data_IF_993744875371
#
_entry.id   IF_993744875371
#
_cell.length_a   1.000
_cell.length_b   1.000
_cell.length_c   1.000
_cell.angle_alpha   90.00
_cell.angle_beta   90.00
_cell.angle_gamma   90.00
#
_symmetry.space_group_name_H-M   'P 1'
#
loop_
_entity.id
_entity.type
_entity.pdbx_description
1 polymer ?
#
# COMPACT_ATOMS: atom_id res chain seq x y z
N UNK A 1 21.58 24.66 56.33
CA UNK A 1 23.29 25.22 56.16
C UNK A 1 23.71 25.22 55.19
N UNK A 2 23.36 25.90 53.54
CA UNK A 2 23.05 27.45 54.14
C UNK A 2 24.51 28.27 53.52
N UNK A 3 24.88 28.10 52.13
CA UNK A 3 25.89 29.05 51.76
C UNK A 3 25.95 28.68 50.34
N UNK A 4 26.62 29.66 49.21
CA UNK A 4 25.58 30.78 48.98
C UNK A 4 26.72 30.88 47.23
N UNK A 5 25.35 31.78 46.44
CA UNK A 5 25.45 32.26 45.38
C UNK A 5 27.00 33.66 45.39
N UNK A 6 27.58 33.56 44.38
CA UNK A 6 28.09 34.82 43.39
C UNK A 6 28.95 35.20 42.12
N UNK A 7 28.35 35.26 41.20
CA UNK A 7 28.73 36.59 40.53
C UNK A 7 29.25 36.56 39.60
N UNK A 8 29.69 36.84 38.25
CA UNK A 8 30.14 38.09 38.07
C UNK A 8 29.24 38.53 36.63
N UNK A 9 28.67 39.29 36.64
CA UNK A 9 28.32 40.27 35.31
C UNK A 9 28.41 41.26 34.78
N UNK A 10 28.71 41.34 32.84
CA UNK A 10 28.46 43.10 32.73
C UNK A 10 29.74 42.82 31.98
N UNK A 11 29.64 42.78 30.64
CA UNK A 11 29.76 44.27 29.56
C UNK A 11 29.13 44.17 28.22
N UNK A 12 28.13 44.89 28.34
CA UNK A 12 27.75 45.33 26.85
C UNK A 12 28.14 46.38 25.92
N UNK A 13 28.25 46.34 24.68
CA UNK A 13 28.18 47.11 23.76
C UNK A 13 27.24 47.16 22.57
N UNK A 14 26.38 47.98 21.73
CA UNK A 14 25.58 47.69 20.84
C UNK A 14 26.25 48.02 19.72
N UNK A 15 25.70 48.25 18.06
CA UNK A 15 25.27 48.78 17.17
C UNK A 15 24.54 47.65 16.04
N UNK A 16 23.51 47.20 15.75
CA UNK A 16 22.89 48.06 15.12
C UNK A 16 22.88 47.67 12.95
N UNK A 17 22.18 47.87 11.99
CA UNK A 17 20.54 47.35 12.59
C UNK A 17 20.42 47.42 10.86
N UNK A 18 19.18 46.39 10.22
CA UNK A 18 18.55 46.82 9.12
C UNK A 18 18.92 45.00 8.28
N UNK A 19 17.33 44.30 8.70
CA UNK A 19 15.88 44.83 9.05
C UNK A 19 15.72 45.51 7.31
N UNK A 20 14.68 44.55 7.07
CA UNK A 20 13.25 44.40 6.00
C UNK A 20 12.71 43.83 6.38
N UNK A 21 11.21 43.83 6.47
CA UNK A 21 9.71 43.17 7.44
C UNK A 21 8.82 43.41 6.17
N UNK A 22 7.86 42.06 5.97
CA UNK A 22 6.77 42.22 5.32
C UNK A 22 5.69 40.93 5.52
N UNK A 23 5.67 41.40 6.84
CA UNK A 23 3.85 40.37 6.75
C UNK A 23 2.96 40.50 5.97
N UNK A 24 1.85 39.43 5.67
CA UNK A 24 0.63 39.42 5.84
C UNK A 24 0.09 38.30 6.36
N UNK A 25 -0.74 38.14 7.48
CA UNK A 25 -1.61 36.94 8.17
C UNK A 25 -3.13 37.16 6.92
N UNK A 26 -3.67 35.92 6.72
CA UNK A 26 -5.07 35.99 7.44
C UNK A 26 -5.97 34.91 7.51
N UNK A 27 -6.30 33.96 8.20
CA UNK A 27 -7.03 33.00 8.51
C UNK A 27 -8.37 32.75 8.05
N UNK A 28 -8.56 31.77 6.75
CA UNK A 28 -9.77 30.95 7.45
C UNK A 28 -10.04 29.66 6.76
N UNK A 29 -10.82 29.41 8.33
CA UNK A 29 -11.59 28.16 8.28
C UNK A 29 -12.97 28.26 7.56
N UNK A 30 -13.14 27.08 6.47
CA UNK A 30 -14.77 27.07 6.34
C UNK A 30 -14.93 25.60 6.50
N UNK A 31 -16.24 25.11 6.96
CA UNK A 31 -17.00 23.50 6.94
C UNK A 31 -17.44 23.19 6.10
N UNK A 32 -17.31 21.58 5.34
CA UNK A 32 -18.00 20.88 5.10
C UNK A 32 -19.66 21.12 5.50
N UNK A 33 -20.35 20.74 4.57
CA UNK A 33 -21.46 20.05 4.61
C UNK A 33 -21.39 18.49 4.18
N UNK A 34 -21.82 17.25 4.65
CA UNK A 34 -22.42 16.56 4.38
C UNK A 34 -23.54 16.01 3.65
N UNK A 35 -23.30 14.99 2.70
CA UNK A 35 -24.12 14.21 2.50
C UNK A 35 -24.60 14.12 0.81
N UNK A 36 -24.58 13.59 0.23
CA UNK A 36 -24.71 13.32 -1.50
C UNK A 36 -24.55 11.71 -1.78
N UNK A 37 -25.00 10.62 -1.04
CA UNK A 37 -24.88 9.04 -1.72
C UNK A 37 -25.81 9.15 -2.45
N UNK A 38 -25.66 9.14 -4.08
CA UNK A 38 -26.53 7.66 -4.82
C UNK A 38 -25.78 8.42 -6.03
N UNK A 39 -26.06 7.65 -7.22
CA UNK A 39 -25.79 7.85 -8.70
C UNK A 39 -24.37 7.65 -8.84
N UNK A 40 -24.52 5.95 -8.75
CA UNK A 40 -23.40 5.29 -10.21
C UNK A 40 -23.87 3.98 -10.52
N UNK A 41 -24.89 3.54 -10.93
CA UNK A 41 -25.34 1.99 -11.68
C UNK A 41 -25.42 2.26 -13.02
N UNK A 42 -25.96 3.25 -13.62
CA UNK A 42 -26.65 3.48 -14.71
C UNK A 42 -25.54 4.45 -15.89
N UNK A 43 -24.63 4.23 -15.85
CA UNK A 43 -23.57 4.56 -16.65
C UNK A 43 -22.46 3.72 -17.18
N UNK A 44 -22.40 2.47 -16.09
CA UNK A 44 -21.72 1.11 -16.78
C UNK A 44 -22.00 0.17 -17.96
N UNK A 45 -23.30 0.15 -17.57
CA UNK A 45 -24.15 -0.95 -19.12
C UNK A 45 -23.93 -0.77 -20.72
N UNK A 46 -23.75 1.15 -20.22
CA UNK A 46 -23.70 1.73 -21.60
C UNK A 46 -22.06 1.55 -22.31
N UNK A 47 -21.42 1.27 -21.35
CA UNK A 47 -19.89 1.42 -21.38
C UNK A 47 -19.99 -0.63 -22.84
N UNK A 48 -20.46 -1.21 -21.57
CA UNK A 48 -19.78 -2.60 -21.93
C UNK A 48 -20.87 -3.03 -23.30
N UNK A 49 -22.33 -2.57 -23.63
CA UNK A 49 -23.22 -2.28 -24.25
C UNK A 49 -22.20 -1.52 -25.85
N UNK A 50 -21.17 -0.99 -25.77
CA UNK A 50 -20.24 -0.43 -27.15
C UNK A 50 -19.06 -1.48 -27.81
N UNK A 51 -18.80 -1.94 -26.96
CA UNK A 51 -18.06 -3.25 -27.10
C UNK A 51 -18.87 -4.32 -27.30
N UNK A 52 -19.39 -4.66 -27.03
CA UNK A 52 -20.35 -5.57 -27.52
C UNK A 52 -20.55 -5.79 -29.11
N UNK A 53 -20.95 -4.36 -29.05
CA UNK A 53 -21.14 -4.13 -30.92
C UNK A 53 -20.01 -3.78 -31.91
N UNK A 54 -19.11 -3.60 -30.87
CA UNK A 54 -17.94 -3.30 -31.93
C UNK A 54 -17.11 -4.98 -32.19
N UNK A 55 -17.14 -5.44 -31.09
CA UNK A 55 -16.92 -6.79 -31.75
C UNK A 55 -17.39 -8.01 -32.39
N UNK A 56 -18.81 -7.53 -32.63
CA UNK A 56 -19.87 -8.57 -33.89
C UNK A 56 -19.42 -7.60 -35.12
N UNK A 57 -18.69 -6.52 -35.19
CA UNK A 57 -18.55 -5.87 -36.80
C UNK A 57 -17.37 -6.30 -37.40
N UNK A 58 -16.24 -7.06 -36.29
CA UNK A 58 -14.90 -7.68 -37.01
C UNK A 58 -14.78 -8.66 -37.67
N UNK A 59 -16.39 -10.05 -37.08
CA UNK A 59 -16.24 -11.10 -37.78
C UNK A 59 -16.52 -11.85 -38.96
N UNK A 60 -16.54 -10.40 -40.06
CA UNK A 60 -17.57 -10.56 -40.95
C UNK A 60 -16.49 -9.65 -41.90
N UNK A 61 -15.45 -9.89 -41.73
CA UNK A 61 -14.44 -9.04 -43.05
C UNK A 61 -12.94 -9.57 -42.86
N UNK A 62 -13.23 -11.20 -42.84
CA UNK A 62 -12.25 -12.26 -42.92
C UNK A 62 -13.14 -12.44 -44.56
N UNK A 63 -12.62 -11.98 -45.87
CA UNK A 63 -12.26 -12.69 -47.22
C UNK A 63 -12.38 -11.73 -48.21
N UNK A 64 -11.51 -11.35 -48.86
CA UNK A 64 -11.42 -11.10 -50.27
C UNK A 64 -10.15 -10.52 -50.54
N UNK A 65 -9.30 -10.84 -51.84
CA UNK A 65 -8.16 -10.37 -52.32
C UNK A 65 -8.67 -9.43 -54.00
N UNK A 66 -7.51 -8.26 -53.49
CA UNK A 66 -6.90 -7.59 -54.50
C UNK A 66 -8.66 -6.93 -55.62
N UNK A 67 -7.96 -5.71 -55.82
CA UNK A 67 -8.01 -4.57 -56.76
C UNK A 67 -6.51 -3.39 -56.46
N UNK A 68 -5.97 -3.39 -57.28
CA UNK A 68 -4.75 -1.93 -57.33
C UNK A 68 -5.14 -1.25 -58.47
N UNK A 69 -6.24 -1.41 -59.18
CA UNK A 69 -6.16 -0.20 -60.91
C UNK A 69 -7.30 0.57 -60.45
N UNK A 70 -8.41 0.89 -58.82
CA UNK A 70 -9.12 1.73 -59.48
C UNK A 70 -8.27 3.21 -58.23
N UNK A 71 -7.03 3.02 -57.79
CA UNK A 71 -6.74 3.92 -56.93
C UNK A 71 -5.77 4.98 -57.92
N UNK A 72 -5.23 4.54 -59.15
CA UNK A 72 -4.29 5.34 -59.42
C UNK A 72 -5.29 6.58 -60.69
N UNK A 73 -6.16 6.60 -60.88
CA UNK A 73 -8.07 7.10 -61.54
C UNK A 73 -8.32 8.23 -60.65
N UNK A 74 -7.89 7.99 -59.30
CA UNK A 74 -8.88 9.64 -58.48
C UNK A 74 -7.41 9.81 -58.40
N UNK A 75 -6.53 9.96 -57.38
CA UNK A 75 -5.52 10.78 -57.73
C UNK A 75 -5.01 11.44 -58.85
N UNK A 76 -5.55 11.02 -60.35
CA UNK A 76 -5.23 11.48 -61.39
C UNK A 76 -5.76 12.92 -61.50
N UNK A 77 -7.34 12.59 -61.09
CA UNK A 77 -8.44 13.50 -61.23
C UNK A 77 -8.56 14.52 -59.89
N UNK A 78 -7.94 14.42 -58.94
CA UNK A 78 -7.19 15.35 -57.63
C UNK A 78 -6.22 16.11 -58.10
N UNK A 79 -5.63 15.74 -59.11
CA UNK A 79 -4.05 16.25 -59.68
C UNK A 79 -4.85 17.81 -60.21
N UNK A 80 -5.86 17.08 -61.61
CA UNK A 80 -6.22 18.19 -62.49
C UNK A 80 -7.06 19.13 -61.74
N UNK A 81 -8.04 18.77 -60.58
CA UNK A 81 -9.03 19.91 -60.34
C UNK A 81 -7.47 20.70 -59.37
N UNK A 82 -6.67 20.22 -58.69
CA UNK A 82 -5.64 21.47 -58.32
C UNK A 82 -5.22 22.45 -59.10
N UNK A 83 -4.61 21.84 -60.09
CA UNK A 83 -3.95 22.62 -61.72
C UNK A 83 -5.40 23.39 -62.27
N UNK A 84 -6.40 23.16 -62.42
CA UNK A 84 -8.16 23.75 -62.69
C UNK A 84 -8.03 25.36 -61.78
N UNK A 85 -7.55 24.81 -61.35
CA UNK A 85 -7.76 26.14 -59.58
C UNK A 85 -6.86 27.50 -59.97
N UNK A 86 -5.44 26.93 -60.36
CA UNK A 86 -4.23 27.91 -60.42
C UNK A 86 -4.81 28.68 -61.91
N UNK A 87 -5.54 28.58 -62.59
CA UNK A 87 -5.65 29.22 -63.96
C UNK A 87 -6.65 30.26 -63.97
N UNK A 88 -6.54 31.26 -63.39
CA UNK A 88 -7.11 32.71 -63.98
C UNK A 88 -5.83 33.65 -64.01
N UNK A 89 -5.93 34.28 -65.31
CA UNK A 89 -5.11 35.28 -65.76
C UNK A 89 -5.21 36.84 -65.13
N UNK A 90 -4.37 37.18 -64.32
CA UNK A 90 -3.88 38.01 -64.40
C UNK A 90 -4.30 39.71 -65.32
N UNK A 91 -5.00 40.61 -64.82
CA UNK A 91 -5.57 41.85 -65.78
C UNK A 91 -4.41 42.67 -65.28
N UNK A 92 -3.66 43.34 -66.07
CA UNK A 92 -2.85 44.80 -66.22
C UNK A 92 -3.21 45.38 -65.86
N UNK A 93 -2.50 46.18 -64.60
CA UNK A 93 -2.33 47.43 -64.17
C UNK A 93 -2.81 48.43 -65.71
N UNK A 94 -4.37 49.13 -64.85
CA UNK A 94 -3.99 50.44 -66.00
C UNK A 94 -5.03 51.36 -64.92
N UNK A 95 -4.43 52.62 -65.00
CA UNK A 95 -4.64 54.38 -63.78
C UNK A 95 -6.12 54.81 -64.20
N UNK A 96 -6.68 55.23 -63.24
CA UNK A 96 -7.79 55.92 -63.00
C UNK A 96 -8.94 55.94 -62.52
N UNK A 97 -9.43 56.98 -61.46
CA UNK A 97 -10.84 57.32 -61.29
C UNK A 97 -11.59 56.81 -61.18
N UNK A 98 -12.36 57.18 -59.77
CA UNK A 98 -13.54 57.60 -59.32
C UNK A 98 -14.74 56.86 -59.36
N UNK A 99 -15.47 56.30 -58.41
CA UNK A 99 -16.95 55.94 -58.13
C UNK A 99 -17.05 56.04 -56.86
N UNK A 100 -18.35 56.13 -55.66
CA UNK A 100 -18.27 56.26 -54.44
C UNK A 100 -18.30 55.08 -53.67
N UNK A 101 -18.65 54.59 -52.26
CA UNK A 101 -18.37 53.69 -51.94
C UNK A 101 -20.13 53.13 -51.26
N UNK A 102 -20.44 51.80 -52.09
CA UNK A 102 -21.56 51.18 -51.58
C UNK A 102 -20.94 50.17 -50.17
N UNK A 103 -22.11 50.57 -49.13
CA UNK A 103 -22.19 50.11 -47.93
C UNK A 103 -22.55 48.56 -48.29
N UNK A 104 -21.53 47.45 -48.01
CA UNK A 104 -21.99 45.95 -48.21
C UNK A 104 -21.90 45.77 -46.50
N UNK A 105 -22.39 45.34 -45.98
CA UNK A 105 -22.36 45.00 -44.49
C UNK A 105 -21.60 43.37 -44.86
N UNK A 106 -20.87 43.63 -44.44
CA UNK A 106 -19.86 42.31 -44.02
C UNK A 106 -20.15 41.54 -42.82
N UNK A 107 -21.33 40.86 -42.66
CA UNK A 107 -21.49 39.62 -41.86
C UNK A 107 -19.93 39.15 -41.82
N UNK A 108 -18.87 39.75 -41.66
CA UNK A 108 -17.98 39.08 -40.60
C UNK A 108 -18.45 37.82 -39.63
N UNK A 109 -18.68 36.77 -39.74
CA UNK A 109 -18.80 35.95 -38.68
C UNK A 109 -18.00 36.35 -37.39
N UNK A 110 -18.44 36.94 -36.36
CA UNK A 110 -17.29 37.20 -35.46
C UNK A 110 -17.42 35.94 -34.31
N UNK A 111 -15.80 35.35 -34.27
CA UNK A 111 -15.80 34.25 -34.06
C UNK A 111 -15.07 34.87 -32.23
N UNK A 112 -15.96 34.13 -31.62
CA UNK A 112 -16.01 34.53 -29.93
C UNK A 112 -15.19 33.53 -29.38
N UNK A 113 -13.94 33.98 -28.77
CA UNK A 113 -13.17 33.02 -27.89
C UNK A 113 -13.29 32.59 -26.62
N UNK A 114 -13.56 31.17 -26.70
CA UNK A 114 -14.03 30.49 -26.11
C UNK A 114 -13.73 30.90 -24.42
N UNK A 115 -12.19 30.85 -24.03
CA UNK A 115 -11.39 31.12 -23.37
C UNK A 115 -12.09 32.16 -22.46
N UNK A 116 -12.44 33.32 -23.51
CA UNK A 116 -12.15 34.94 -22.51
C UNK A 116 -13.85 35.35 -23.02
N UNK A 117 -14.88 35.10 -23.82
CA UNK A 117 -15.61 35.19 -24.54
C UNK A 117 -15.62 36.65 -24.94
N UNK A 118 -14.86 37.20 -25.56
CA UNK A 118 -14.46 38.49 -26.53
C UNK A 118 -14.06 37.95 -28.06
N UNK A 119 -14.56 38.77 -28.83
CA UNK A 119 -14.09 38.66 -30.07
C UNK A 119 -12.78 38.91 -30.46
N UNK A 120 -12.55 37.45 -31.33
CA UNK A 120 -10.92 37.21 -32.21
C UNK A 120 -11.43 38.16 -33.10
N UNK A 121 -10.73 39.37 -33.43
CA UNK A 121 -10.05 40.68 -34.39
C UNK A 121 -9.26 39.55 -35.51
N UNK A 122 -8.83 40.37 -36.32
CA UNK A 122 -8.04 40.00 -37.46
C UNK A 122 -6.92 39.56 -37.17
N UNK A 123 -6.76 38.57 -36.01
CA UNK A 123 -5.15 37.98 -35.47
C UNK A 123 -5.19 36.82 -35.78
N UNK A 124 -4.03 36.06 -35.57
CA UNK A 124 -3.65 34.33 -35.26
C UNK A 124 -4.83 34.12 -34.08
N UNK A 125 -5.90 33.01 -34.27
CA UNK A 125 -6.56 32.14 -33.70
C UNK A 125 -6.38 30.78 -33.24
N UNK A 126 -6.38 29.83 -32.57
CA UNK A 126 -6.51 28.22 -32.16
C UNK A 126 -7.98 27.91 -32.27
N UNK A 127 -8.12 27.02 -33.77
CA UNK A 127 -9.17 26.73 -34.12
C UNK A 127 -9.18 24.96 -33.19
N UNK A 128 -9.38 24.38 -31.98
CA UNK A 128 -9.61 23.41 -31.69
C UNK A 128 -10.65 23.05 -30.53
N UNK A 129 -11.10 21.96 -30.44
CA UNK A 129 -12.32 21.31 -29.65
C UNK A 129 -13.06 22.06 -30.17
N UNK A 130 -13.90 22.44 -31.17
CA UNK A 130 -15.15 22.55 -31.94
C UNK A 130 -15.25 24.19 -31.35
N UNK A 131 -14.37 24.66 -30.89
CA UNK A 131 -14.38 26.46 -30.76
C UNK A 131 -13.25 27.14 -30.90
N UNK A 132 -13.22 28.44 -30.82
CA UNK A 132 -12.27 29.36 -31.34
C UNK A 132 -11.71 29.97 -30.05
N UNK A 133 -9.97 29.95 -30.09
CA UNK A 133 -9.67 30.63 -28.73
C UNK A 133 -8.09 31.46 -29.51
N UNK A 134 -8.12 32.67 -28.21
CA UNK A 134 -7.17 33.22 -28.58
C UNK A 134 -5.94 32.66 -28.21
N UNK A 135 -4.62 32.69 -28.40
CA UNK A 135 -3.47 31.65 -28.68
C UNK A 135 -3.11 31.82 -26.74
N UNK A 136 -3.14 33.01 -26.65
CA UNK A 136 -3.16 33.32 -24.69
C UNK A 136 -4.25 32.65 -23.94
N UNK A 137 -5.72 32.42 -24.48
CA UNK A 137 -6.62 31.87 -23.45
C UNK A 137 -6.54 30.47 -23.70
N UNK A 138 -6.18 29.71 -24.65
CA UNK A 138 -5.86 28.43 -24.49
C UNK A 138 -5.10 27.68 -23.68
N UNK A 139 -5.16 27.55 -22.14
CA UNK A 139 -4.40 27.17 -21.12
C UNK A 139 -4.37 25.88 -20.69
N UNK A 140 -3.15 25.46 -20.32
CA UNK A 140 -2.81 23.77 -19.72
C UNK A 140 -3.99 24.27 -18.06
N UNK A 141 -4.37 23.80 -17.96
CA UNK A 141 -5.64 23.49 -16.87
C UNK A 141 -4.82 23.52 -15.29
N UNK A 142 -3.77 22.48 -15.27
CA UNK A 142 -2.44 22.50 -14.78
C UNK A 142 -1.59 23.83 -14.55
N UNK A 143 -1.34 24.12 -15.28
CA UNK A 143 -0.34 25.04 -14.84
C UNK A 143 -0.62 26.78 -15.12
N UNK A 144 -1.51 26.77 -15.58
CA UNK A 144 -2.31 27.69 -16.13
C UNK A 144 -1.48 28.29 -17.43
N UNK A 145 -0.51 28.07 -18.05
CA UNK A 145 -0.13 28.79 -19.13
C UNK A 145 -0.48 28.26 -20.55
N UNK A 146 -0.07 29.36 -21.57
CA UNK A 146 -0.88 28.80 -23.16
C UNK A 146 -0.19 27.49 -23.46
N UNK A 147 -0.87 27.11 -23.93
CA UNK A 147 -0.64 25.74 -24.64
C UNK A 147 0.01 26.66 -26.30
N UNK A 148 1.08 26.41 -26.62
CA UNK A 148 1.31 26.78 -27.74
C UNK A 148 1.48 25.17 -28.99
N UNK A 149 2.02 24.35 -28.22
CA UNK A 149 1.97 23.01 -28.32
C UNK A 149 1.41 22.74 -29.87
N UNK A 150 1.76 21.93 -30.69
CA UNK A 150 1.14 21.44 -32.09
C UNK A 150 0.11 20.16 -31.22
N UNK A 151 0.32 19.45 -30.40
CA UNK A 151 -0.17 18.38 -29.51
C UNK A 151 -0.37 18.62 -28.33
N UNK A 152 -1.41 18.15 -27.27
CA UNK A 152 -1.93 18.25 -26.31
C UNK A 152 -2.79 17.17 -26.00
N UNK A 153 -2.49 17.15 -24.50
CA UNK A 153 -3.66 16.08 -23.85
C UNK A 153 -4.79 16.62 -23.32
N UNK A 154 -6.02 16.30 -23.19
CA UNK A 154 -7.23 15.87 -22.41
C UNK A 154 -7.65 15.17 -21.62
N UNK A 155 -8.34 16.00 -20.75
CA UNK A 155 -9.07 15.23 -19.50
C UNK A 155 -10.15 15.79 -19.13
N UNK A 156 -11.02 14.56 -19.65
CA UNK A 156 -12.30 15.74 -19.97
C UNK A 156 -12.45 16.88 -20.65
N UNK A 157 -13.11 17.80 -20.23
CA UNK A 157 -12.87 19.01 -21.76
C UNK A 157 -12.01 20.32 -20.83
N UNK A 158 -10.84 19.89 -20.01
CA UNK A 158 -9.80 20.39 -19.67
C UNK A 158 -8.45 20.17 -21.02
N UNK A 159 -7.90 21.20 -21.54
CA UNK A 159 -6.94 20.55 -21.94
C UNK A 159 -5.47 21.09 -20.89
N UNK A 160 -4.29 20.27 -21.38
CA UNK A 160 -3.15 20.39 -20.77
C UNK A 160 -2.22 20.07 -21.91
N UNK A 161 -1.42 20.72 -21.41
CA UNK A 161 0.48 20.20 -21.88
C UNK A 161 0.48 18.62 -22.00
N UNK A 162 1.06 18.42 -23.15
CA UNK A 162 1.46 16.72 -22.60
C UNK A 162 2.43 16.37 -21.63
N UNK A 163 3.13 17.05 -21.34
CA UNK A 163 4.18 16.90 -20.12
C UNK A 163 3.66 16.91 -18.96
N UNK A 164 2.58 18.04 -18.80
CA UNK A 164 1.54 18.33 -17.41
C UNK A 164 0.44 17.10 -17.28
N UNK A 165 0.23 16.63 -18.26
CA UNK A 165 -0.84 15.74 -18.33
C UNK A 165 0.22 14.62 -17.84
N UNK A 166 1.03 14.42 -18.28
CA UNK A 166 1.63 13.16 -17.86
C UNK A 166 2.06 13.17 -16.39
N UNK A 167 2.36 14.35 -15.86
CA UNK A 167 3.23 14.22 -14.86
C UNK A 167 1.93 14.10 -13.71
N UNK A 168 0.60 14.33 -14.07
CA UNK A 168 -0.77 14.45 -12.94
C UNK A 168 -1.07 12.83 -13.14
N UNK A 169 -1.34 12.27 -14.23
CA UNK A 169 -2.05 11.08 -14.36
C UNK A 169 -0.99 9.69 -15.06
N UNK A 170 -0.20 9.88 -15.28
CA UNK A 170 1.13 9.07 -15.65
C UNK A 170 1.29 8.28 -14.04
N UNK A 171 1.23 7.25 -13.66
CA UNK A 171 1.61 6.72 -12.58
C UNK A 171 3.18 6.45 -12.80
N UNK A 172 3.39 7.02 -11.32
CA UNK A 172 4.91 6.89 -11.16
C UNK A 172 5.02 5.31 -9.79
N UNK A 173 6.30 4.11 -10.35
CA UNK A 173 6.37 3.52 -9.72
C UNK A 173 6.57 3.49 -8.09
N UNK A 174 6.39 3.17 -7.31
CA UNK A 174 6.69 3.23 -5.93
C UNK A 174 8.18 2.54 -5.45
N UNK A 175 8.82 2.20 -6.45
CA UNK A 175 9.75 1.36 -6.35
C UNK A 175 11.57 2.17 -6.70
N UNK A 176 10.95 2.62 -8.16
CA UNK A 176 12.13 3.32 -9.07
C UNK A 176 11.90 4.86 -8.95
N UNK A 177 10.80 4.95 -8.86
CA UNK A 177 10.40 6.64 -8.78
C UNK A 177 10.48 7.25 -10.18
N UNK A 178 10.24 6.63 -11.35
CA UNK A 178 10.40 6.72 -12.85
C UNK A 178 8.93 6.77 -12.67
N UNK A 179 8.10 7.23 -13.90
CA UNK A 179 7.24 6.88 -14.64
C UNK A 179 6.88 5.53 -15.03
N UNK A 180 6.25 4.59 -15.11
CA UNK A 180 5.83 3.53 -15.32
C UNK A 180 6.21 3.32 -16.90
N UNK A 181 6.59 2.50 -17.44
CA UNK A 181 6.54 2.60 -19.05
C UNK A 181 5.63 1.90 -19.75
N UNK A 182 5.06 2.51 -20.80
CA UNK A 182 3.90 1.98 -21.65
C UNK A 182 4.56 0.84 -22.39
N UNK A 183 3.70 -0.05 -22.41
CA UNK A 183 4.06 -1.56 -22.98
C UNK A 183 3.49 -1.29 -24.77
N UNK A 184 4.33 -2.05 -25.53
CA UNK A 184 4.50 -2.40 -26.88
C UNK A 184 2.87 -1.84 -27.85
N UNK A 185 1.50 -2.09 -26.87
CA UNK A 185 0.21 -1.76 -26.89
C UNK A 185 -0.02 -0.45 -27.39
N UNK A 186 0.73 -0.23 -26.29
CA UNK A 186 0.44 1.59 -25.72
C UNK A 186 -0.42 1.95 -24.86
N UNK A 187 -0.28 0.56 -23.98
CA UNK A 187 -0.52 0.40 -22.63
C UNK A 187 -0.29 0.73 -21.19
N UNK A 188 -0.61 1.60 -20.14
CA UNK A 188 0.54 1.53 -19.38
C UNK A 188 -0.09 -0.01 -17.84
N UNK A 189 1.10 -0.62 -17.98
CA UNK A 189 0.79 -1.94 -17.28
C UNK A 189 1.57 -1.96 -15.48
N UNK A 190 0.81 -2.05 -14.77
CA UNK A 190 1.42 -1.87 -13.49
C UNK A 190 1.27 -3.25 -12.60
N UNK A 191 2.25 -3.37 -11.54
CA UNK A 191 1.71 -4.82 -10.39
C UNK A 191 1.51 -4.01 -9.47
N UNK A 192 0.65 -4.12 -8.69
CA UNK A 192 0.80 -3.52 -7.43
C UNK A 192 0.52 -4.65 -6.23
N UNK A 193 0.87 -3.90 -5.06
CA UNK A 193 0.71 -5.12 -3.75
C UNK A 193 -0.30 -4.83 -3.38
N UNK A 194 -1.05 -6.45 -3.23
CA UNK A 194 -2.37 -6.55 -2.96
C UNK A 194 -3.30 -5.60 -1.61
N UNK A 195 -2.37 -5.42 -0.86
CA UNK A 195 -2.87 -4.90 0.81
C UNK A 195 -2.58 -3.69 0.59
N UNK A 196 -1.12 -3.41 0.28
CA UNK A 196 -0.28 -2.29 0.41
C UNK A 196 -0.93 -1.15 -0.75
N UNK A 197 -1.19 -1.80 -1.94
CA UNK A 197 -1.58 -0.76 -2.94
C UNK A 197 -0.31 0.21 -3.56
N UNK A 198 0.53 -0.20 -2.74
CA UNK A 198 2.39 -0.10 -4.08
C UNK A 198 2.58 -0.48 -5.18
N UNK A 199 2.83 0.38 -5.81
CA UNK A 199 2.18 -0.02 -7.57
C UNK A 199 3.91 0.12 -7.57
N UNK A 200 4.33 -0.68 -8.65
CA UNK A 200 5.53 -0.98 -9.61
C UNK A 200 5.31 -1.40 -10.80
N UNK A 201 7.31 -1.18 -11.24
CA UNK A 201 6.73 -1.21 -12.54
C UNK A 201 6.66 -2.85 -12.54
N UNK A 202 6.12 -3.89 -13.94
CA UNK A 202 6.73 -5.38 -14.00
C UNK A 202 7.52 -5.84 -13.89
N UNK A 203 8.82 -5.35 -13.79
CA UNK A 203 10.19 -5.33 -14.49
C UNK A 203 10.79 -5.76 -12.66
N UNK A 204 10.02 -5.50 -12.09
CA UNK A 204 10.76 -5.80 -10.21
C UNK A 204 10.50 -7.04 -10.12
N UNK A 205 9.84 -7.47 -10.46
CA UNK A 205 9.35 -9.35 -10.28
C UNK A 205 10.23 -9.62 -10.88
N UNK A 206 11.57 -9.60 -11.62
CA UNK A 206 12.55 -10.57 -11.91
C UNK A 206 14.08 -9.14 -11.95
N UNK A 207 13.99 -8.47 -11.62
CA UNK A 207 15.27 -7.94 -11.16
C UNK A 207 16.00 -8.28 -10.07
N UNK A 208 15.33 -8.47 -9.58
CA UNK A 208 16.19 -9.24 -7.76
C UNK A 208 15.81 -7.71 -6.95
N UNK A 209 14.79 -6.88 -6.87
CA UNK A 209 14.32 -6.24 -6.36
C UNK A 209 13.46 -6.65 -4.84
N UNK A 210 14.49 -6.75 -3.67
CA UNK A 210 13.96 -7.26 -2.54
C UNK A 210 12.78 -7.11 -2.20
N UNK A 211 12.05 -7.70 -1.04
CA UNK A 211 10.60 -7.68 -0.09
C UNK A 211 11.38 -7.74 0.90
N UNK A 212 10.52 -7.21 1.77
CA UNK A 212 10.27 -6.50 2.91
C UNK A 212 9.85 -8.41 3.53
N UNK A 213 10.90 -9.17 4.34
CA UNK A 213 10.26 -10.18 4.66
C UNK A 213 8.67 -10.22 5.60
N UNK A 214 8.35 -9.20 6.36
CA UNK A 214 7.14 -8.72 7.12
C UNK A 214 6.17 -8.08 6.47
N UNK A 215 5.91 -7.32 5.46
CA UNK A 215 5.39 -6.45 5.05
C UNK A 215 5.36 -6.61 3.09
N UNK A 216 6.10 -7.77 3.11
CA UNK A 216 5.90 -7.93 1.60
C UNK A 216 5.81 -6.77 0.57
N UNK A 217 6.46 -5.31 1.21
CA UNK A 217 6.51 -4.29 0.02
C UNK A 217 8.22 -4.67 -0.68
N UNK A 218 8.41 -4.01 -1.92
CA UNK A 218 9.30 -4.01 -2.52
C UNK A 218 10.27 -2.85 -1.84
N UNK A 219 11.59 -3.01 -1.65
CA UNK A 219 12.75 -1.82 -1.74
C UNK A 219 12.27 -0.88 -2.59
N UNK A 220 12.33 0.58 -1.96
CA UNK A 220 12.22 1.70 -2.97
C UNK A 220 14.09 1.81 -3.28
N UNK A 221 14.30 2.70 -4.20
CA UNK A 221 15.30 3.13 -4.95
C UNK A 221 16.09 3.70 -4.16
N UNK A 222 15.14 4.45 -3.59
CA UNK A 222 15.82 5.72 -2.34
C UNK A 222 16.23 5.35 -1.21
N UNK A 223 15.72 3.92 -0.59
CA UNK A 223 15.97 4.01 0.84
C UNK A 223 16.02 2.77 0.94
N UNK A 224 16.97 2.21 2.03
CA UNK A 224 17.50 0.86 2.07
C UNK A 224 17.28 0.14 3.10
N UNK A 225 16.36 -1.00 2.77
CA UNK A 225 15.98 -2.00 3.70
C UNK A 225 17.23 -2.35 4.59
N UNK A 226 17.13 -2.97 6.21
CA UNK A 226 18.10 -3.66 6.65
C UNK A 226 18.38 -5.18 6.52
N UNK A 227 19.47 -5.80 6.69
CA UNK A 227 19.71 -6.80 5.66
C UNK A 227 20.17 -7.54 7.44
N UNK A 228 18.93 -8.69 7.70
CA UNK A 228 19.12 -9.92 9.01
C UNK A 228 20.76 -10.79 8.29
N UNK A 229 20.72 -11.18 9.44
CA UNK A 229 22.52 -12.31 9.00
C UNK A 229 21.61 -13.05 8.20
N UNK A 230 20.47 -13.91 8.34
CA UNK A 230 20.27 -15.40 7.74
C UNK A 230 19.68 -14.68 6.08
N UNK A 231 19.68 -13.40 5.84
CA UNK A 231 19.25 -13.17 4.63
C UNK A 231 18.45 -12.10 4.19
N UNK A 232 17.49 -12.15 4.96
CA UNK A 232 16.41 -11.58 4.90
C UNK A 232 16.26 -9.96 4.65
N UNK A 233 15.21 -9.56 4.40
CA UNK A 233 15.37 -8.20 4.26
C UNK A 233 14.10 -7.11 4.95
N UNK A 234 14.56 -6.43 5.84
CA UNK A 234 13.41 -5.82 6.85
C UNK A 234 13.19 -4.23 6.44
N UNK A 235 12.07 -3.57 6.47
CA UNK A 235 11.85 -1.78 5.85
C UNK A 235 12.38 -1.62 7.41
N UNK A 236 12.40 -0.14 6.99
CA UNK A 236 12.51 1.32 8.14
C UNK A 236 11.30 0.82 9.06
N UNK A 237 9.81 0.62 8.66
CA UNK A 237 8.90 0.63 9.28
C UNK A 237 8.59 -0.44 9.65
N UNK A 238 8.66 -1.81 9.05
CA UNK A 238 8.65 -3.07 9.96
C UNK A 238 10.04 -3.51 11.38
N UNK A 239 10.86 -2.64 11.07
CA UNK A 239 11.96 -2.45 12.10
C UNK A 239 11.37 -1.57 13.24
N UNK A 240 10.84 -0.51 13.03
CA UNK A 240 10.87 0.19 14.43
C UNK A 240 9.91 -0.73 15.71
N UNK A 241 9.16 -1.45 15.08
CA UNK A 241 8.26 -2.76 15.97
C UNK A 241 9.18 -4.46 15.76
N UNK A 242 10.17 -3.90 15.26
CA UNK A 242 10.79 -5.64 15.30
C UNK A 242 11.49 -5.78 16.44
N UNK A 243 11.31 -7.37 17.01
CA UNK A 243 11.62 -8.14 18.69
C UNK A 243 12.71 -8.76 18.00
N UNK A 244 14.20 -8.55 18.35
CA UNK A 244 15.22 -8.75 17.85
C UNK A 244 15.96 -9.99 18.76
N UNK A 245 15.84 -10.19 19.77
CA UNK A 245 16.07 -11.13 20.73
C UNK A 245 15.40 -11.36 21.82
N UNK A 246 15.76 -12.30 22.86
CA UNK A 246 14.39 -13.22 23.30
C UNK A 246 13.67 -12.32 24.76
N UNK A 247 15.11 -11.47 25.49
CA UNK A 247 14.55 -10.59 26.24
C UNK A 247 13.56 -9.44 26.17
N UNK A 248 13.65 -8.97 25.12
CA UNK A 248 12.65 -8.04 23.84
C UNK A 248 11.74 -8.82 23.61
N UNK A 249 11.23 -10.36 23.51
CA UNK A 249 9.95 -10.65 23.47
C UNK A 249 9.13 -11.02 24.95
N UNK A 250 10.06 -11.30 25.85
CA UNK A 250 9.16 -11.16 27.56
C UNK A 250 7.81 -10.86 27.56
N UNK A 251 7.91 -9.03 27.42
CA UNK A 251 6.73 -8.48 27.71
C UNK A 251 5.87 -8.88 26.73
N UNK A 252 6.02 -9.04 26.04
CA UNK A 252 4.84 -9.86 24.99
C UNK A 252 4.24 -11.25 24.93
N UNK A 253 5.22 -12.17 25.32
CA UNK A 253 4.85 -13.36 26.04
C UNK A 253 4.00 -13.09 27.00
N UNK A 254 4.33 -12.16 28.40
CA UNK A 254 3.47 -12.06 29.15
C UNK A 254 1.97 -11.90 29.19
N UNK A 255 2.09 -10.60 27.65
CA UNK A 255 0.72 -10.76 26.94
C UNK A 255 -0.38 -10.95 26.48
N UNK A 256 0.55 -12.43 25.83
CA UNK A 256 -0.20 -13.53 25.30
C UNK A 256 -0.28 -14.66 26.41
N UNK A 257 0.40 -14.54 27.63
CA UNK A 257 -0.38 -14.97 28.94
C UNK A 257 -1.68 -14.58 29.53
N UNK A 258 -1.52 -13.66 29.30
CA UNK A 258 -2.84 -12.75 29.99
C UNK A 258 -3.94 -12.31 28.81
N UNK A 259 -3.88 -12.68 27.77
CA UNK A 259 -4.99 -12.62 26.64
C UNK A 259 -5.64 -14.01 26.75
N UNK A 260 -4.40 -15.00 27.10
CA UNK A 260 -4.89 -16.53 27.09
C UNK A 260 -5.60 -16.84 28.72
N UNK A 261 -5.22 -16.15 29.67
CA UNK A 261 -6.16 -16.04 31.28
C UNK A 261 -7.44 -15.05 31.45
N UNK A 262 -7.45 -14.23 30.03
CA UNK A 262 -8.81 -13.53 29.81
C UNK A 262 -9.85 -14.38 28.95
N UNK A 263 -9.14 -15.15 28.78
CA UNK A 263 -10.40 -16.66 27.72
C UNK A 263 -10.38 -17.76 28.64
N UNK A 264 -9.98 -17.26 29.82
CA UNK A 264 -10.27 -19.33 30.74
C UNK A 264 -9.87 -19.92 30.01
N UNK A 265 -8.33 -19.86 29.64
CA UNK A 265 -7.30 -20.98 29.23
C UNK A 265 -5.96 -20.60 29.63
N UNK A 266 -5.98 -20.19 30.76
CA UNK A 266 -4.80 -19.93 31.54
C UNK A 266 -3.58 -21.53 31.53
N UNK A 267 -2.53 -21.06 30.75
CA UNK A 267 -1.31 -22.44 30.55
C UNK A 267 -0.29 -22.30 31.80
N UNK A 268 -0.72 -23.39 32.68
CA UNK A 268 0.17 -23.47 34.53
C UNK A 268 1.34 -23.49 33.62
N UNK A 269 1.85 -24.51 32.90
CA UNK A 269 3.33 -24.55 32.75
C UNK A 269 4.30 -23.17 32.66
N UNK A 270 5.23 -23.47 32.86
CA UNK A 270 6.31 -22.23 32.55
C UNK A 270 7.34 -22.98 31.45
N UNK A 271 6.35 -22.49 30.02
CA UNK A 271 7.03 -22.61 28.73
C UNK A 271 8.26 -21.58 28.44
N UNK A 272 9.86 -22.47 28.47
CA UNK A 272 10.31 -21.38 27.74
C UNK A 272 10.27 -20.71 25.87
N UNK A 273 10.49 -19.62 26.42
CA UNK A 273 10.71 -19.05 24.98
C UNK A 273 11.41 -18.62 24.58
N UNK A 274 12.03 -19.46 22.91
CA UNK A 274 13.53 -18.81 22.44
C UNK A 274 12.82 -17.86 21.03
N UNK A 275 13.59 -17.00 21.11
CA UNK A 275 14.12 -16.34 19.38
C UNK A 275 14.83 -16.96 18.88
N UNK A 276 15.07 -17.56 17.75
CA UNK A 276 16.05 -18.45 16.94
C UNK A 276 16.08 -18.06 15.46
N UNK A 277 17.10 -18.34 14.54
CA UNK A 277 17.89 -18.40 13.21
C UNK A 277 16.90 -19.14 12.91
N UNK A 278 16.81 -18.66 10.96
CA UNK A 278 15.51 -19.70 10.60
C UNK A 278 16.74 -21.00 10.13
N UNK A 279 17.38 -20.96 10.69
CA UNK A 279 18.64 -22.70 10.38
C UNK A 279 18.33 -23.49 11.40
N UNK A 280 18.65 -22.58 12.34
CA UNK A 280 17.72 -23.31 13.87
C UNK A 280 16.37 -23.61 14.09
N UNK A 281 15.35 -22.87 13.35
CA UNK A 281 14.32 -23.47 13.27
C UNK A 281 13.75 -24.98 12.27
N UNK A 282 14.61 -24.47 11.25
CA UNK A 282 14.52 -25.99 10.56
C UNK A 282 14.72 -26.85 11.22
N UNK A 283 16.40 -26.63 11.73
CA UNK A 283 17.09 -28.07 12.11
C UNK A 283 16.10 -28.42 13.39
N UNK A 284 15.49 -27.30 14.23
CA UNK A 284 14.38 -28.20 15.44
C UNK A 284 12.93 -28.70 15.10
N UNK A 285 12.71 -28.48 13.67
CA UNK A 285 11.42 -28.60 12.82
C UNK A 285 11.64 -30.31 12.33
N UNK A 286 13.15 -30.79 11.47
CA UNK A 286 13.23 -31.85 11.00
C UNK A 286 13.66 -32.83 12.59
N UNK A 287 14.07 -32.29 13.66
CA UNK A 287 13.92 -33.31 15.04
C UNK A 287 12.83 -33.74 15.39
N UNK A 288 11.47 -32.87 14.90
CA UNK A 288 10.03 -33.15 15.69
C UNK A 288 9.64 -34.27 14.95
N UNK A 289 9.36 -35.39 15.77
CA UNK A 289 8.43 -36.79 14.88
C UNK A 289 7.10 -36.34 15.09
N UNK A 290 6.53 -35.15 15.50
CA UNK A 290 5.12 -34.98 14.66
C UNK A 290 5.00 -33.52 14.18
N UNK A 291 6.44 -32.83 13.64
CA UNK A 291 6.31 -31.83 13.04
C UNK A 291 5.87 -31.88 11.71
N UNK A 292 4.74 -30.93 11.39
CA UNK A 292 3.57 -31.17 10.40
C UNK A 292 4.43 -29.91 9.15
N UNK A 293 4.83 -30.52 8.07
CA UNK A 293 6.06 -29.71 7.55
C UNK A 293 5.09 -29.54 6.10
N UNK A 294 4.44 -28.11 6.03
CA UNK A 294 4.37 -27.37 5.10
C UNK A 294 3.72 -25.80 5.32
N UNK A 295 4.77 -24.99 5.71
CA UNK A 295 4.36 -23.52 5.08
C UNK A 295 6.20 -23.38 4.51
N UNK A 296 5.75 -22.39 3.04
CA UNK A 296 7.63 -22.02 2.29
C UNK A 296 8.46 -21.47 3.50
N UNK A 297 8.08 -20.99 4.78
CA UNK A 297 9.13 -20.48 5.81
C UNK A 297 8.15 -20.98 6.91
N UNK A 298 8.50 -21.74 8.02
CA UNK A 298 8.17 -21.95 9.72
C UNK A 298 8.17 -20.69 9.63
N UNK A 299 7.97 -20.13 10.91
CA UNK A 299 8.22 -19.05 11.93
C UNK A 299 8.23 -18.93 13.10
N UNK A 300 7.65 -20.30 13.79
CA UNK A 300 7.62 -20.72 15.16
C UNK A 300 7.11 -22.06 15.00
N UNK A 301 7.24 -22.59 16.11
CA UNK A 301 7.43 -23.89 16.58
C UNK A 301 7.21 -24.01 17.81
N UNK A 302 6.34 -24.74 18.07
CA UNK A 302 6.37 -25.61 19.24
C UNK A 302 6.68 -26.82 20.20
N UNK A 303 7.80 -27.25 20.53
CA UNK A 303 8.62 -28.19 20.45
C UNK A 303 8.03 -29.25 21.76
N UNK A 304 8.25 -30.48 21.63
CA UNK A 304 7.51 -31.39 22.61
C UNK A 304 9.04 -32.56 22.75
N UNK A 305 9.67 -32.62 22.19
CA UNK A 305 11.35 -33.26 22.05
C UNK A 305 12.24 -32.48 23.20
N UNK A 306 13.38 -33.52 23.27
CA UNK A 306 14.51 -33.14 24.13
C UNK A 306 15.50 -32.51 22.76
N UNK A 307 15.76 -31.38 22.67
CA UNK A 307 16.92 -31.38 21.87
C UNK A 307 18.13 -29.81 21.95
N UNK A 308 19.07 -29.50 21.63
CA UNK A 308 19.47 -28.15 21.95
C UNK A 308 19.58 -27.68 20.41
N UNK A 309 18.98 -25.92 20.90
CA UNK A 309 18.64 -25.45 19.99
C UNK A 309 19.60 -23.73 20.31
N UNK A 310 19.88 -23.17 18.73
CA UNK A 310 21.39 -22.04 19.15
C UNK A 310 20.01 -20.91 19.13
N UNK A 311 19.62 -20.20 20.71
CA UNK A 311 19.07 -18.80 20.86
C UNK A 311 20.23 -18.10 20.81
N UNK A 312 19.03 -16.50 20.36
CA UNK A 312 19.58 -15.25 20.31
C UNK A 312 19.59 -14.99 21.52
N UNK A 313 21.36 -14.55 22.47
CA UNK A 313 21.42 -13.94 23.56
C UNK A 313 21.72 -12.48 23.39
N UNK A 314 21.35 -11.67 22.53
CA UNK A 314 21.84 -10.68 22.26
C UNK A 314 21.43 -9.33 21.36
N UNK A 315 20.34 -8.78 21.46
CA UNK A 315 20.33 -7.30 20.69
C UNK A 315 21.37 -7.38 19.23
N UNK A 316 21.36 -7.58 18.51
CA UNK A 316 22.38 -7.06 17.37
C UNK A 316 22.51 -5.63 17.15
N UNK A 317 23.93 -5.30 16.70
CA UNK A 317 23.84 -3.86 16.53
C UNK A 317 23.55 -3.65 15.33
N UNK A 318 22.77 -2.03 14.61
CA UNK A 318 22.85 -2.08 13.22
C UNK A 318 23.70 -1.04 12.51
N UNK A 319 24.51 -1.94 11.79
CA UNK A 319 25.85 -0.68 11.42
C UNK A 319 25.99 0.03 10.57
N UNK A 320 27.07 0.53 9.33
CA UNK A 320 26.91 1.55 8.60
C UNK A 320 26.67 0.84 7.11
N UNK A 321 25.21 1.30 6.56
CA UNK A 321 24.67 0.48 5.39
C UNK A 321 23.24 -0.02 5.54
N UNK A 322 23.23 -0.03 6.68
CA UNK A 322 21.95 -0.74 7.36
C UNK A 322 21.99 -2.74 6.88
N UNK A 323 23.05 -2.44 7.90
CA UNK A 323 23.31 -4.40 8.31
C UNK A 323 23.43 -4.39 9.45
N UNK A 324 22.79 -5.75 9.86
CA UNK A 324 23.21 -6.25 11.44
C UNK A 324 24.32 -6.59 11.31
N UNK A 325 25.01 -6.16 12.12
CA UNK A 325 26.57 -6.32 13.20
C UNK A 325 26.24 -7.31 14.71
N UNK A 326 27.36 -7.84 14.98
CA UNK A 326 27.63 -8.66 16.41
C UNK A 326 26.27 -9.34 16.77
N UNK A 327 25.80 -10.31 15.82
CA UNK A 327 24.74 -11.38 16.14
C UNK A 327 25.70 -12.32 17.17
N UNK A 328 24.91 -12.90 18.21
CA UNK A 328 25.84 -13.65 19.28
C UNK A 328 24.74 -14.38 19.45
N UNK A 329 24.67 -15.93 19.32
CA UNK A 329 23.98 -16.96 19.49
C UNK A 329 24.59 -17.96 20.94
N UNK A 330 23.31 -18.34 21.48
CA UNK A 330 24.37 -19.58 22.35
C UNK A 330 23.03 -21.01 22.60
N UNK A 331 24.06 -22.13 22.66
CA UNK A 331 23.51 -23.55 22.78
C UNK A 331 22.36 -23.39 24.05
N UNK A 332 20.79 -23.41 23.65
CA UNK A 332 20.35 -23.82 24.88
C UNK A 332 20.17 -24.98 25.09
N UNK A 333 20.07 -25.78 26.02
CA UNK A 333 19.75 -27.14 25.89
C UNK A 333 18.47 -27.44 26.65
N UNK A 334 16.98 -28.01 25.42
CA UNK A 334 16.15 -28.43 26.18
C UNK A 334 15.59 -29.86 26.43
N UNK A 335 15.91 -30.11 28.19
CA UNK A 335 15.41 -31.07 28.55
C UNK A 335 13.75 -31.32 28.84
N UNK A 336 13.26 -32.84 28.28
CA UNK A 336 12.39 -32.82 28.53
C UNK A 336 11.52 -32.83 29.94
N UNK A 337 10.88 -32.32 30.38
CA UNK A 337 10.44 -32.20 31.88
C UNK A 337 8.70 -32.13 31.75
N UNK A 338 8.13 -32.22 30.99
CA UNK A 338 6.74 -32.18 30.73
C UNK A 338 6.60 -32.39 28.87
N UNK A 339 5.17 -31.87 28.44
CA UNK A 339 4.73 -32.52 27.26
C UNK A 339 4.92 -31.51 26.12
N UNK A 340 5.33 -30.08 26.79
CA UNK A 340 5.94 -28.90 25.64
C UNK A 340 6.97 -28.63 26.16
N UNK A 341 8.29 -28.68 25.54
CA UNK A 341 9.48 -28.26 25.97
C UNK A 341 10.02 -26.48 25.79
N UNK A 342 9.99 -26.23 24.85
CA UNK A 342 9.77 -24.45 24.36
C UNK A 342 9.08 -23.93 23.23
N UNK A 343 8.92 -23.25 23.54
CA UNK A 343 8.24 -22.29 21.82
C UNK A 343 9.26 -21.74 21.15
N UNK A 344 9.58 -21.63 20.01
CA UNK A 344 10.84 -21.21 19.45
C UNK A 344 10.22 -20.36 18.29
N UNK A 345 10.80 -18.92 18.05
CA UNK A 345 10.06 -17.89 17.28
C UNK A 345 11.37 -17.66 16.51
N UNK A 346 11.23 -17.02 14.92
CA UNK A 346 12.01 -16.54 14.25
C UNK A 346 12.38 -15.19 14.35
N UNK A 347 13.64 -14.73 14.63
CA UNK A 347 14.01 -13.35 15.32
C UNK A 347 13.54 -12.44 13.88
N UNK A 348 13.79 -11.08 14.61
CA UNK A 348 13.36 -9.81 13.11
C UNK A 348 12.48 -9.57 12.93
N UNK A 349 11.32 -9.96 13.42
CA UNK A 349 9.67 -9.84 13.48
C UNK A 349 9.32 -8.67 14.22
N UNK A 350 8.34 -7.88 13.48
CA UNK A 350 7.61 -6.63 13.97
C UNK A 350 7.08 -7.77 15.03
N UNK A 351 6.81 -6.96 16.00
CA UNK A 351 5.91 -7.32 17.37
C UNK A 351 3.89 -7.57 17.30
N UNK A 352 4.01 -7.19 16.39
CA UNK A 352 2.23 -8.03 16.19
C UNK A 352 2.11 -9.16 15.28
N UNK A 353 3.09 -9.42 14.45
CA UNK A 353 3.69 -10.92 13.67
C UNK A 353 4.03 -11.99 15.00
N UNK A 354 5.37 -11.28 15.44
CA UNK A 354 5.80 -11.98 16.44
C UNK A 354 4.52 -12.66 17.65
N UNK A 355 3.97 -11.83 18.06
CA UNK A 355 2.75 -12.05 18.98
C UNK A 355 1.44 -13.06 18.61
N UNK A 356 1.30 -12.85 16.92
CA UNK A 356 0.24 -13.61 16.50
C UNK A 356 0.87 -15.11 16.30
N UNK A 357 2.19 -14.87 15.87
CA UNK A 357 2.56 -16.15 16.25
C UNK A 357 3.13 -17.37 17.55
N UNK A 358 3.22 -16.01 18.42
CA UNK A 358 3.13 -16.44 20.03
C UNK A 358 1.44 -16.92 20.41
N UNK A 359 0.59 -16.65 19.84
CA UNK A 359 -0.61 -16.75 19.86
C UNK A 359 -0.92 -18.50 19.55
N UNK A 360 -0.45 -18.51 17.97
CA UNK A 360 -0.73 -19.54 17.41
C UNK A 360 -0.24 -20.87 17.87
N UNK A 361 1.52 -20.56 18.33
CA UNK A 361 2.07 -21.69 19.17
C UNK A 361 1.76 -22.16 20.40
N UNK A 362 1.43 -20.69 21.42
CA UNK A 362 0.59 -20.80 22.68
C UNK A 362 -0.75 -22.39 22.86
N UNK A 363 -1.56 -21.92 21.63
CA UNK A 363 -2.75 -22.20 21.37
C UNK A 363 -2.25 -23.92 21.24
N UNK A 364 -1.67 -24.62 20.11
CA UNK A 364 -0.61 -26.24 19.98
C UNK A 364 -0.09 -26.31 21.23
N UNK A 365 0.89 -25.74 22.27
CA UNK A 365 0.69 -26.09 23.83
C UNK A 365 -0.16 -26.40 24.60
N UNK A 366 -1.47 -25.44 24.54
CA UNK A 366 -2.34 -25.26 25.39
C UNK A 366 -3.59 -26.71 25.32
N UNK A 367 -3.41 -26.84 24.00
CA UNK A 367 -3.91 -28.36 23.26
C UNK A 367 -3.36 -29.72 23.74
N UNK A 368 -1.93 -29.86 23.99
CA UNK A 368 -1.16 -30.83 24.29
C UNK A 368 -1.99 -31.12 25.67
N UNK A 369 -1.15 -29.50 26.57
CA UNK A 369 -0.99 -29.89 27.89
C UNK A 369 -2.69 -30.31 28.46
N UNK A 370 -3.60 -29.77 27.73
CA UNK A 370 -5.48 -30.09 28.03
C UNK A 370 -5.26 -31.88 27.66
N UNK A 371 -4.80 -32.15 26.80
CA UNK A 371 -4.95 -34.02 26.45
C UNK A 371 -5.60 -33.91 24.90
N UNK A 372 -5.58 -32.90 24.68
CA UNK A 372 -6.33 -32.96 22.84
C UNK A 372 -5.22 -33.76 22.17
N UNK A 373 -5.35 -35.54 22.06
CA UNK A 373 -4.89 -35.94 21.18
C UNK A 373 -5.58 -36.72 19.85
N UNK A 374 -4.72 -36.09 18.78
CA UNK A 374 -4.91 -36.96 17.72
C UNK A 374 -5.76 -35.85 16.89
N UNK A 375 -5.95 -34.77 16.81
CA UNK A 375 -6.15 -34.07 15.90
C UNK A 375 -5.93 -33.99 14.56
N UNK A 376 -6.82 -33.70 13.49
CA UNK A 376 -6.76 -33.67 12.25
C UNK A 376 -6.09 -32.15 12.00
N UNK A 377 -5.04 -32.13 11.02
CA UNK A 377 -4.17 -30.66 11.15
C UNK A 377 -5.08 -29.65 10.35
N UNK A 378 -6.11 -29.52 9.89
CA UNK A 378 -7.36 -28.57 9.74
C UNK A 378 -7.47 -28.15 10.63
N UNK A 379 -7.79 -29.27 11.95
CA UNK A 379 -9.02 -28.66 13.04
C UNK A 379 -7.55 -28.31 14.12
N UNK A 380 -6.48 -28.57 13.68
CA UNK A 380 -5.55 -28.38 14.91
C UNK A 380 -4.93 -26.82 14.51
N UNK A 381 -4.78 -27.07 13.13
CA UNK A 381 -3.55 -25.59 12.45
C UNK A 381 -4.66 -24.74 12.36
N UNK A 382 -6.37 -24.68 11.99
CA UNK A 382 -7.59 -24.05 11.84
C UNK A 382 -7.61 -23.11 13.49
N UNK A 383 -7.74 -24.01 14.45
CA UNK A 383 -8.22 -23.28 15.95
C UNK A 383 -6.93 -22.38 16.26
N UNK A 384 -5.93 -22.70 16.13
CA UNK A 384 -4.63 -22.42 16.25
C UNK A 384 -4.38 -20.52 15.36
N UNK A 385 -4.68 -21.12 14.51
CA UNK A 385 -5.21 -19.71 13.34
C UNK A 385 -6.46 -18.74 14.10
N UNK A 386 -7.10 -18.88 14.49
CA UNK A 386 -7.86 -18.77 15.18
C UNK A 386 -7.92 -17.86 16.06
N UNK A 387 -7.49 -18.26 17.61
CA UNK A 387 -6.32 -17.74 18.58
C UNK A 387 -5.62 -16.57 17.86
N UNK A 388 -4.73 -16.88 17.12
CA UNK A 388 -3.58 -15.83 16.50
C UNK A 388 -4.77 -14.81 15.58
N UNK A 389 -5.78 -14.72 14.97
CA UNK A 389 -6.36 -14.30 14.34
C UNK A 389 -7.11 -12.87 15.40
N UNK A 390 -7.95 -13.77 16.91
CA UNK A 390 -8.68 -13.05 17.84
C UNK A 390 -7.62 -12.11 18.57
N UNK A 391 -6.49 -12.39 18.94
CA UNK A 391 -5.24 -11.94 19.34
C UNK A 391 -4.58 -10.47 18.69
N UNK A 392 -4.63 -10.61 17.32
CA UNK A 392 -4.62 -9.22 16.22
C UNK A 392 -5.60 -8.52 16.45
N UNK A 393 -6.86 -9.16 16.18
CA UNK A 393 -8.20 -8.10 16.74
C UNK A 393 -7.96 -7.16 17.82
N UNK A 394 -7.59 -7.90 19.09
CA UNK A 394 -7.31 -7.33 19.94
C UNK A 394 -6.47 -6.30 20.32
N UNK A 395 -5.95 -6.65 19.58
CA UNK A 395 -4.54 -5.61 19.74
C UNK A 395 -5.10 -4.53 18.88
N UNK A 396 -5.65 -5.03 17.55
CA UNK A 396 -5.61 -3.44 16.71
C UNK A 396 -6.72 -2.92 17.66
N UNK A 397 -8.03 -3.68 18.38
CA UNK A 397 -8.95 -2.27 18.59
C UNK A 397 -8.76 -1.44 19.70
N UNK A 398 -7.66 -2.61 20.71
CA UNK A 398 -7.32 -1.44 21.82
C UNK A 398 -6.59 -0.19 21.50
N UNK A 399 -6.42 -0.34 19.99
CA UNK A 399 -5.46 1.27 19.69
C UNK A 399 -6.70 2.21 19.13
N UNK A 400 -7.82 1.77 19.14
CA UNK A 400 -8.59 2.29 18.23
C UNK A 400 -9.42 3.68 19.65
N UNK A 401 -9.14 2.85 20.40
CA UNK A 401 -9.42 3.89 22.18
C UNK A 401 -8.55 5.25 22.84
N UNK A 402 -7.89 5.19 22.10
CA UNK A 402 -6.71 6.53 22.46
C UNK A 402 -6.87 7.30 22.10
N UNK A 403 -7.56 7.36 20.56
CA UNK A 403 -7.78 8.26 19.63
C UNK A 403 -9.48 9.35 19.78
N UNK A 404 -10.14 8.83 20.69
CA UNK A 404 -10.95 9.55 21.56
C UNK A 404 -11.52 10.10 22.76
N UNK A 405 -11.16 11.20 22.63
CA UNK A 405 -11.07 12.31 24.17
C UNK A 405 -9.57 12.56 24.23
N UNK A 406 -9.23 13.47 23.97
CA UNK A 406 -8.79 14.67 24.97
C UNK A 406 -8.70 15.86 24.77
N UNK A 407 -10.21 16.48 24.94
CA UNK A 407 -10.20 18.04 24.99
C UNK A 407 -11.07 18.14 26.25
N UNK A 408 -9.87 18.64 27.26
CA UNK A 408 -10.35 18.79 29.07
C UNK A 408 -10.79 17.72 29.62
N UNK A 409 -10.51 17.82 31.22
CA UNK A 409 -9.34 18.76 31.62
C UNK A 409 -9.77 17.76 33.09
N UNK A 410 -8.23 17.82 33.80
CA UNK A 410 -7.88 17.14 35.34
C UNK A 410 -8.89 16.88 36.73
N UNK A 411 -8.74 15.77 36.86
CA UNK A 411 -8.75 15.17 38.32
C UNK A 411 -8.88 14.08 38.96
N UNK A 412 -7.85 13.34 39.76
CA UNK A 412 -7.29 12.59 40.09
C UNK A 412 -7.31 11.67 40.75
N UNK A 413 -6.51 10.19 40.33
CA UNK A 413 -6.71 9.30 41.46
C UNK A 413 -7.55 7.89 41.25
N UNK A 414 -7.48 7.00 40.56
CA UNK A 414 -6.84 5.46 41.17
C UNK A 414 -6.38 4.44 40.13
N UNK A 415 -5.49 3.83 41.19
CA UNK A 415 -4.15 3.05 40.67
C UNK A 415 -4.90 1.58 40.04
N UNK A 416 -4.67 1.60 39.03
CA UNK A 416 -3.60 0.62 37.78
C UNK A 416 -2.88 0.42 37.34
N UNK A 417 -1.72 0.02 37.47
CA UNK A 417 -0.37 -0.24 36.52
C UNK A 417 -0.83 -1.06 35.62
N UNK A 418 -1.25 -0.46 34.69
CA UNK A 418 -1.33 -0.76 33.08
C UNK A 418 0.27 -0.35 32.60
N UNK A 419 0.76 -1.24 32.09
CA UNK A 419 1.77 -0.72 31.38
C UNK A 419 1.05 -0.21 30.23
N UNK A 420 1.77 1.71 29.96
CA UNK A 420 1.50 2.33 28.94
C UNK A 420 1.77 1.99 27.72
N UNK A 421 1.04 1.77 26.94
CA UNK A 421 0.68 1.04 25.52
C UNK A 421 1.09 2.21 24.68
N UNK A 422 2.29 2.61 24.51
CA UNK A 422 2.29 4.00 23.65
C UNK A 422 1.20 4.10 22.27
N UNK A 423 0.89 5.56 22.46
CA UNK A 423 0.15 5.26 21.26
C UNK A 423 0.91 4.61 19.84
N UNK A 424 0.19 3.83 19.23
CA UNK A 424 0.36 3.01 17.94
C UNK A 424 0.24 3.65 16.96
N UNK A 425 1.78 3.33 16.28
CA UNK A 425 1.29 4.45 14.92
C UNK A 425 0.15 3.69 14.34
N UNK A 426 -0.28 4.64 12.88
CA UNK A 426 -0.88 3.93 12.49
C UNK A 426 0.04 3.05 11.33
N UNK A 427 0.69 3.04 10.80
CA UNK A 427 1.79 2.01 10.11
C UNK A 427 1.41 0.44 11.17
N UNK A 428 1.09 0.67 12.85
CA UNK A 428 1.70 -0.71 13.54
C UNK A 428 0.05 -1.05 12.82
N UNK A 429 -0.83 -0.23 13.40
CA UNK A 429 -2.25 -0.50 13.09
C UNK A 429 -2.59 -1.35 11.63
N UNK A 430 -1.84 -0.63 10.58
CA UNK A 430 -2.79 -1.31 9.24
C UNK A 430 -1.48 -2.45 8.72
N UNK A 431 -0.20 -2.80 9.57
CA UNK A 431 0.69 -3.79 9.47
C UNK A 431 -0.20 -4.88 9.93
N UNK A 432 -0.92 -4.81 11.35
CA UNK A 432 -1.70 -5.44 12.32
C UNK A 432 -2.72 -6.51 10.98
N UNK A 433 -3.71 -5.08 10.39
CA UNK A 433 -4.56 -5.42 9.30
C UNK A 433 -4.40 -5.99 8.50
N UNK A 434 -2.93 -6.43 7.80
CA UNK A 434 -2.01 -6.82 6.59
C UNK A 434 -2.38 -8.39 7.34
N UNK A 435 -1.36 -8.81 8.40
CA UNK A 435 -1.28 -10.05 9.29
C UNK A 435 -3.09 -10.69 9.30
N UNK A 436 -3.96 -9.63 9.70
CA UNK A 436 -4.76 -10.47 9.50
C UNK A 436 -5.88 -10.87 8.51
N UNK A 437 -5.56 -9.52 7.26
CA UNK A 437 -6.00 -10.18 6.13
C UNK A 437 -4.97 -11.78 5.86
N UNK A 438 -4.04 -11.70 6.15
CA UNK A 438 -2.84 -12.57 5.32
C UNK A 438 -3.58 -14.22 5.83
N UNK A 439 -4.12 -13.96 7.30
CA UNK A 439 -4.60 -15.33 8.17
C UNK A 439 -6.41 -15.72 7.17
N UNK A 440 -6.60 -14.85 7.53
CA UNK A 440 -8.18 -14.46 6.14
C UNK A 440 -8.37 -14.99 4.66
N UNK A 441 -7.17 -14.88 3.97
CA UNK A 441 -6.98 -14.92 2.38
C UNK A 441 -6.42 -16.05 2.07
N UNK A 442 -5.63 -16.91 3.40
CA UNK A 442 -4.75 -17.83 3.08
C UNK A 442 -5.38 -19.32 2.14
N UNK A 443 -4.82 -19.36 0.98
CA UNK A 443 -5.79 -20.91 0.72
C UNK A 443 -5.34 -21.90 0.62
N UNK A 444 -4.05 -21.79 2.15
CA UNK A 444 -4.04 -23.78 2.00
C UNK A 444 -5.30 -24.55 2.78
N UNK A 445 -5.26 -25.76 2.79
CA UNK A 445 -6.01 -26.28 3.02
C UNK A 445 -6.27 -26.51 4.84
N UNK A 446 -4.87 -26.46 5.17
CA UNK A 446 -5.18 -26.55 6.81
C UNK A 446 -5.21 -25.63 7.77
N UNK A 447 -3.91 -24.74 7.21
CA UNK A 447 -4.44 -23.32 8.01
C UNK A 447 -5.63 -22.08 7.35
N UNK A 448 -5.72 -22.18 5.66
CA UNK A 448 -6.96 -21.26 5.18
C UNK A 448 -8.13 -21.92 5.61
N UNK A 449 -8.80 -23.12 5.00
CA UNK A 449 -10.18 -23.92 5.30
C UNK A 449 -9.77 -24.40 6.72
N UNK A 450 -9.30 -24.72 7.35
CA UNK A 450 -9.31 -24.86 9.13
C UNK A 450 -9.43 -23.72 9.56
N UNK A 451 -9.08 -22.50 9.54
CA UNK A 451 -9.55 -21.06 9.75
C UNK A 451 -11.00 -20.93 9.78
N UNK A 452 -11.00 -21.07 8.34
CA UNK A 452 -12.51 -20.48 7.53
C UNK A 452 -13.40 -21.06 9.10
N UNK A 453 -13.32 -22.54 8.60
CA UNK A 453 -14.11 -23.52 9.36
C UNK A 453 -14.09 -23.15 11.04
N UNK A 454 -13.22 -23.63 11.57
CA UNK A 454 -12.57 -22.77 12.93
C UNK A 454 -13.34 -21.64 13.17
N UNK A 455 -13.15 -20.20 12.76
CA UNK A 455 -13.74 -19.24 13.03
C UNK A 455 -14.98 -19.27 12.67
N UNK A 456 -15.93 -19.71 11.97
CA UNK A 456 -17.53 -20.12 11.58
C UNK A 456 -18.17 -20.84 13.18
N UNK A 457 -16.98 -21.41 13.41
CA UNK A 457 -17.81 -22.16 14.67
C UNK A 457 -17.68 -21.87 15.81
N UNK A 458 -16.42 -20.44 16.17
CA UNK A 458 -16.22 -19.81 17.60
C UNK A 458 -17.50 -19.13 17.20
N UNK A 459 -17.61 -18.20 16.07
CA UNK A 459 -18.55 -17.08 16.04
C UNK A 459 -19.85 -17.77 16.34
N UNK A 460 -20.13 -18.61 15.88
CA UNK A 460 -21.80 -19.27 15.71
C UNK A 460 -21.58 -19.85 17.40
N UNK A 461 -20.83 -20.52 18.02
CA UNK A 461 -20.93 -21.53 19.13
C UNK A 461 -20.17 -20.87 20.32
N UNK A 462 -19.42 -20.00 20.08
CA UNK A 462 -18.66 -19.73 21.24
C UNK A 462 -16.92 -20.74 21.55
N UNK A 463 -15.86 -19.97 22.03
CA UNK A 463 -14.61 -20.19 21.89
C UNK A 463 -14.88 -21.86 22.71
N UNK A 464 -15.51 -21.50 23.62
CA UNK A 464 -15.45 -22.64 24.77
C UNK A 464 -16.11 -23.82 24.06
N UNK A 465 -17.40 -23.71 23.57
CA UNK A 465 -18.38 -24.66 22.87
C UNK A 465 -17.71 -25.67 21.89
N UNK A 466 -16.78 -24.71 20.97
CA UNK A 466 -16.36 -24.85 20.10
C UNK A 466 -15.08 -26.37 20.72
N UNK A 467 -13.78 -25.77 21.35
CA UNK A 467 -13.18 -26.72 21.85
C UNK A 467 -13.47 -27.76 22.97
N UNK A 468 -14.62 -27.84 23.49
CA UNK A 468 -15.53 -28.98 24.18
C UNK A 468 -15.86 -29.95 22.73
N UNK A 469 -16.73 -29.87 21.87
CA UNK A 469 -16.94 -30.65 20.58
C UNK A 469 -15.60 -31.07 20.11
N UNK A 470 -14.69 -30.48 19.95
CA UNK A 470 -13.06 -30.67 19.39
C UNK A 470 -12.41 -32.08 20.11
N UNK A 471 -13.09 -31.83 21.22
CA UNK A 471 -12.13 -32.73 22.41
C UNK A 471 -12.85 -33.91 22.15
N UNK A 472 -13.99 -33.81 22.04
CA UNK A 472 -15.34 -34.77 22.23
C UNK A 472 -15.13 -35.85 20.59
N UNK A 473 -14.76 -34.74 19.67
CA UNK A 473 -15.14 -35.33 18.16
C UNK A 473 -14.24 -34.93 17.78
N UNK A 474 -12.93 -34.36 17.96
CA UNK A 474 -12.00 -34.65 17.04
C UNK A 474 -12.08 -33.11 15.81
N UNK A 475 -13.39 -33.04 15.31
CA UNK A 475 -13.78 -32.00 14.70
C UNK A 475 -14.78 -30.71 15.28
N UNK A 476 -14.53 -30.09 14.23
CA UNK A 476 -15.13 -28.58 14.57
C UNK A 476 -16.77 -28.99 14.15
N UNK A 477 -17.16 -28.24 15.37
CA UNK A 477 -19.15 -28.10 15.44
C UNK A 477 -19.59 -27.33 13.90
N UNK A 478 -20.50 -28.05 12.96
CA UNK A 478 -20.82 -27.79 12.30
C UNK A 478 -22.28 -26.96 12.35
#
# INVERSE_FOLDING_TARGET
MGWLSKIFKGSSQKISQGQYHGKYEDDRVWNEPSNLDAWSDYENEDIDRAIALSLSEEDQKGKNVIDNESHLEEDEQLARALQESLNVESPRYDNGNTYPPIPFPFVTGFRICAGCNTEIGHGRFLSCMGAVWHPECFRCHACNLPISDYEFSMSGNYPYHKSCYKEHYHPKCDVCNNFIPTNDVGLIEYRAHPFWMQKYCPSHEFDGTPRCCSCERMEPRDTRYVSLDDGRKLCLECLDSAIMDTSECQPLYLDIQEFYEGLNMQVKQQIPLLLVERQALNEAMEGEKNGHHHMPETRGLCLSEEQTVSTILRRPRIGAGNRIIEMITEPYRLTRRCEVTAILVLYGLPRLLTGSILAHEMMHAWLRLNGYRTLSQDVEEGICQVLAHMWLDSEIMSGIGSNVASTSSSSASSSSTSSKKGTRSQFERKLGEYFKHQIESDTSPAYGDGFRAGNEAVLKYGLRRTLDHIRMTGSFPY
#
